data_IF_071619385313
#
_entry.id   IF_071619385313
#
_cell.length_a   1.000
_cell.length_b   1.000
_cell.length_c   1.000
_cell.angle_alpha   90.00
_cell.angle_beta   90.00
_cell.angle_gamma   90.00
#
_symmetry.space_group_name_H-M   'P 1'
#
loop_
_entity.id
_entity.type
_entity.pdbx_description
1 polymer ?
#
# COMPACT_ATOMS: atom_id res chain seq x y z
N UNK A 1 26.03 1.84 0.16
CA UNK A 1 25.81 1.39 -0.68
C UNK A 1 24.10 1.64 -0.92
N UNK A 2 23.41 2.08 -2.02
CA UNK A 2 22.01 2.72 -2.11
C UNK A 2 21.50 1.62 -2.15
N UNK A 3 20.48 1.79 -2.46
CA UNK A 3 19.43 0.73 -2.75
C UNK A 3 19.21 0.12 -4.15
N UNK A 4 19.62 1.37 -5.26
CA UNK A 4 19.62 1.01 -6.66
C UNK A 4 21.17 0.09 -6.70
N UNK A 5 22.05 0.14 -5.83
CA UNK A 5 23.45 -0.72 -5.96
C UNK A 5 23.14 -2.25 -5.43
N UNK A 6 21.80 -2.00 -4.36
CA UNK A 6 22.01 -3.37 -3.83
C UNK A 6 21.00 -4.06 -5.15
N UNK A 7 19.72 -3.44 -5.19
CA UNK A 7 18.85 -3.84 -6.48
C UNK A 7 19.64 -4.74 -7.66
N UNK A 8 20.85 -3.76 -8.75
CA UNK A 8 21.45 -4.37 -9.62
C UNK A 8 21.96 -5.03 -8.95
N UNK A 9 22.86 -5.81 -7.69
CA UNK A 9 23.26 -7.12 -7.51
C UNK A 9 22.31 -8.29 -7.15
N UNK A 10 21.41 -7.79 -6.52
CA UNK A 10 20.43 -8.85 -6.27
C UNK A 10 19.56 -9.18 -7.89
N UNK A 11 19.62 -8.34 -8.66
CA UNK A 11 19.48 -8.55 -9.91
C UNK A 11 20.20 -9.92 -10.58
N UNK A 12 21.46 -9.55 -10.28
CA UNK A 12 22.21 -10.89 -11.13
C UNK A 12 22.06 -11.97 -9.89
N UNK A 13 21.74 -12.58 -9.04
CA UNK A 13 21.48 -13.72 -8.67
C UNK A 13 20.34 -14.55 -9.07
N UNK A 14 20.50 -15.88 -9.26
CA UNK A 14 20.30 -17.31 -10.19
C UNK A 14 18.11 -16.97 -9.87
N UNK A 15 17.03 -17.05 -10.36
CA UNK A 15 15.90 -16.84 -10.23
C UNK A 15 15.40 -17.60 -9.09
N UNK A 16 16.22 -18.70 -8.49
CA UNK A 16 15.50 -19.25 -7.47
C UNK A 16 15.78 -18.93 -6.67
N UNK A 17 16.90 -18.15 -6.01
CA UNK A 17 18.07 -17.24 -5.40
C UNK A 17 16.97 -15.90 -4.98
N UNK A 18 16.56 -15.11 -6.02
CA UNK A 18 15.90 -14.15 -6.16
C UNK A 18 14.43 -13.80 -5.45
N UNK A 19 13.66 -15.39 -6.21
CA UNK A 19 12.56 -15.95 -4.83
C UNK A 19 12.59 -15.69 -3.86
N UNK A 20 13.58 -16.47 -3.80
CA UNK A 20 13.81 -16.90 -2.01
C UNK A 20 14.07 -15.39 -1.40
N UNK A 21 14.70 -14.59 -2.03
CA UNK A 21 14.92 -13.29 -1.28
C UNK A 21 13.79 -12.45 -1.21
N UNK A 22 12.81 -12.85 -2.24
CA UNK A 22 12.02 -11.55 -2.61
C UNK A 22 10.61 -12.12 -1.54
N UNK A 23 10.34 -13.42 -1.28
CA UNK A 23 9.79 -13.81 -0.10
C UNK A 23 9.75 -13.84 1.00
N UNK A 24 11.25 -13.56 1.43
CA UNK A 24 11.95 -13.38 2.70
C UNK A 24 11.36 -11.26 3.10
N UNK A 25 11.53 -10.56 2.04
CA UNK A 25 11.19 -8.98 2.07
C UNK A 25 9.48 -8.88 1.84
N UNK A 26 8.81 -9.54 1.61
CA UNK A 26 7.16 -9.94 1.80
C UNK A 26 6.94 -10.25 3.05
N UNK A 27 7.46 -12.00 3.34
CA UNK A 27 7.07 -11.96 5.06
C UNK A 27 7.98 -10.60 6.08
N UNK A 28 8.73 -9.59 5.64
CA UNK A 28 9.37 -8.78 6.37
C UNK A 28 8.26 -7.37 6.84
N UNK A 29 7.22 -7.61 5.51
CA UNK A 29 6.35 -6.50 5.75
C UNK A 29 5.43 -6.81 6.31
N UNK A 30 4.84 -8.44 6.51
CA UNK A 30 3.85 -8.74 7.30
C UNK A 30 4.06 -8.28 8.65
N UNK A 31 5.35 -8.39 9.49
CA UNK A 31 5.80 -8.10 10.67
C UNK A 31 5.94 -6.84 10.59
N UNK A 32 5.55 -5.88 10.52
CA UNK A 32 5.28 -4.26 10.75
C UNK A 32 5.20 -4.04 12.47
N UNK A 33 6.43 -3.49 13.04
CA UNK A 33 5.87 -2.96 14.78
C UNK A 33 4.64 -1.73 14.31
N UNK A 34 3.33 -2.18 15.32
CA UNK A 34 2.61 -1.12 15.66
C UNK A 34 2.89 0.34 15.61
N UNK A 35 3.93 0.71 15.84
CA UNK A 35 4.56 1.70 15.45
C UNK A 35 4.90 2.18 13.87
N UNK A 36 5.29 1.04 13.52
CA UNK A 36 5.53 1.24 11.89
C UNK A 36 4.42 1.55 11.02
N UNK A 37 3.36 0.59 11.39
CA UNK A 37 1.90 0.51 10.60
C UNK A 37 1.35 1.72 11.01
N UNK A 38 1.39 2.13 12.40
CA UNK A 38 0.63 3.48 12.73
C UNK A 38 1.40 4.64 11.19
N UNK A 39 2.31 4.65 11.48
CA UNK A 39 3.08 5.70 10.46
C UNK A 39 2.65 5.54 9.21
N UNK A 40 2.70 4.57 8.89
CA UNK A 40 2.89 4.17 6.99
C UNK A 40 1.10 4.31 6.80
N UNK A 41 -0.27 4.03 7.69
CA UNK A 41 -1.08 4.37 7.39
C UNK A 41 -1.75 5.98 8.07
N UNK A 42 -0.72 6.31 8.99
CA UNK A 42 -1.46 8.02 8.67
C UNK A 42 -0.50 8.26 7.65
N UNK A 43 0.49 8.38 6.84
CA UNK A 43 1.21 8.92 5.62
C UNK A 43 -0.19 8.45 4.69
N UNK A 44 -0.71 7.17 4.36
CA UNK A 44 -1.53 6.62 3.25
C UNK A 44 -2.84 7.45 4.03
N UNK A 45 -3.28 7.59 4.66
CA UNK A 45 -4.92 8.45 4.98
C UNK A 45 -4.42 10.13 4.61
N UNK A 46 -3.31 10.83 5.12
CA UNK A 46 -2.96 11.92 4.36
C UNK A 46 -3.20 11.89 3.07
N UNK A 47 -2.10 11.05 2.25
CA UNK A 47 -2.16 10.61 0.57
C UNK A 47 -3.91 10.94 -0.45
N UNK A 48 -4.49 10.15 0.93
CA UNK A 48 -5.73 9.77 0.16
C UNK A 48 -6.75 10.86 0.01
N UNK A 49 -6.64 11.97 1.30
CA UNK A 49 -7.11 13.04 1.93
C UNK A 49 -6.55 14.38 0.62
N UNK A 50 -5.34 14.28 0.57
CA UNK A 50 -4.94 15.15 -0.49
C UNK A 50 -5.57 14.90 -2.37
N UNK A 51 -5.58 13.45 -2.35
CA UNK A 51 -5.54 13.09 -3.71
C UNK A 51 -7.56 13.46 -4.10
N UNK A 52 -7.90 13.27 -2.49
CA UNK A 52 -9.92 13.46 -2.75
C UNK A 52 -9.62 14.70 -2.85
N UNK A 53 -9.17 15.49 -2.39
CA UNK A 53 -9.00 17.56 -2.92
C UNK A 53 -8.76 17.90 -3.89
N UNK A 54 -7.71 16.84 -4.47
CA UNK A 54 -7.06 17.04 -5.97
C UNK A 54 -8.29 16.70 -7.25
N UNK A 55 -9.44 15.74 -7.06
CA UNK A 55 -9.96 15.17 -7.92
C UNK A 55 -11.32 15.47 -7.20
N UNK A 56 -12.31 16.96 -7.31
CA UNK A 56 -13.58 16.53 -7.06
C UNK A 56 -14.70 15.66 -7.39
N UNK A 57 -14.12 15.09 -8.80
CA UNK A 57 -14.99 14.84 -10.13
C UNK A 57 -15.03 13.16 -9.18
N UNK A 58 -13.87 12.61 -8.89
CA UNK A 58 -13.90 11.34 -8.49
C UNK A 58 -14.96 10.93 -7.32
N UNK A 59 -15.10 12.22 -6.72
CA UNK A 59 -16.26 12.15 -5.29
C UNK A 59 -17.65 11.59 -5.53
N UNK A 60 -18.09 10.84 -4.77
CA UNK A 60 -19.30 10.38 -4.41
C UNK A 60 -19.91 11.29 -3.55
N UNK A 61 -21.49 11.63 -4.08
CA UNK A 61 -22.12 12.22 -2.48
C UNK A 61 -22.44 11.25 -1.69
N UNK A 62 -22.65 11.47 -0.42
CA UNK A 62 -22.82 10.93 0.88
C UNK A 62 -24.24 10.11 0.60
N UNK A 63 -25.18 10.82 0.59
CA UNK A 63 -26.44 10.51 0.05
C UNK A 63 -26.60 8.81 -1.06
N UNK A 64 -25.79 9.09 -1.98
CA UNK A 64 -25.85 8.53 -2.46
C UNK A 64 -25.11 6.46 -2.18
N UNK A 65 -23.67 7.32 -1.91
CA UNK A 65 -22.97 5.91 -0.57
C UNK A 65 -24.04 5.47 0.09
N UNK A 66 -24.44 6.01 0.79
CA UNK A 66 -25.62 5.60 1.90
C UNK A 66 -26.51 5.16 1.47
N UNK A 67 -27.02 5.32 -0.02
CA UNK A 67 -28.35 4.63 -0.40
C UNK A 67 -28.06 3.29 -0.94
N UNK A 68 -26.79 3.25 -1.52
CA UNK A 68 -26.31 1.68 -1.45
C UNK A 68 -25.81 0.59 -0.92
N UNK A 69 -25.42 1.11 0.01
CA UNK A 69 -24.87 0.29 1.30
C UNK A 69 -25.84 0.02 1.48
N UNK A 70 -27.15 0.72 2.12
CA UNK A 70 -28.34 0.21 2.45
C UNK A 70 -28.78 -0.92 2.15
N UNK A 71 -28.81 -0.43 0.27
CA UNK A 71 -29.81 -1.67 -0.66
C UNK A 71 -28.86 -3.12 -0.53
N UNK A 72 -27.79 -3.05 0.09
CA UNK A 72 -27.18 -4.61 0.31
C UNK A 72 -27.05 -5.33 1.32
N UNK A 73 -27.90 -4.91 2.51
CA UNK A 73 -28.05 -5.62 3.69
C UNK A 73 -29.44 -6.44 3.34
N UNK A 74 -29.83 -6.29 2.51
CA UNK A 74 -31.65 -6.98 2.33
C UNK A 74 -30.82 -8.73 1.96
#
# INVERSE_FOLDING_TARGET
MSIDEIEAVVLKLEPKDRARLAERLLESLENLSEEENLRLWAGEAQRRDEAWDADPASNRPAVDVMRDARARLK
#
